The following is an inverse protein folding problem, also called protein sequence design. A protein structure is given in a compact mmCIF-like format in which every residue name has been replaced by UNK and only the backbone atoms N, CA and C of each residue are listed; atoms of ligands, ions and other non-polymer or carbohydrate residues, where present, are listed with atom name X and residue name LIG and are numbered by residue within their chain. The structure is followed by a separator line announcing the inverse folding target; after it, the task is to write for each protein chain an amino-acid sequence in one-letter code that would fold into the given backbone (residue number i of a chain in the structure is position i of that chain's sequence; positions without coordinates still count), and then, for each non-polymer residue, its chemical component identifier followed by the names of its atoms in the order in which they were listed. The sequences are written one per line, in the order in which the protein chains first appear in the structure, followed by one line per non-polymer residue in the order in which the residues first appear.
data_IF_205287419542
#
_entry.id   IF_205287419542
#
_cell.length_a   1.000
_cell.length_b   1.000
_cell.length_c   1.000
_cell.angle_alpha   90.00
_cell.angle_beta   90.00
_cell.angle_gamma   90.00
#
_symmetry.space_group_name_H-M   'P 1'
#
loop_
_entity.id
_entity.type
_entity.pdbx_description
1 polymer ?
#
# COMPACT_ATOMS: atom_id res chain seq x y z
N UNK A 1 3.74 -25.97 18.72
CA UNK A 1 4.19 -26.60 17.23
C UNK A 1 2.92 -26.78 16.59
N UNK A 2 2.09 -26.47 16.26
CA UNK A 2 0.82 -26.81 15.35
C UNK A 2 0.72 -25.77 14.12
N UNK A 3 1.09 -24.74 14.25
CA UNK A 3 1.01 -23.68 13.35
C UNK A 3 1.73 -22.98 12.39
N UNK A 4 2.94 -23.57 12.88
CA UNK A 4 3.82 -23.69 11.68
C UNK A 4 3.61 -23.71 9.86
N UNK A 5 3.53 -25.20 9.94
CA UNK A 5 2.82 -25.98 8.78
C UNK A 5 1.70 -25.16 7.92
N UNK A 6 0.52 -24.39 8.77
CA UNK A 6 -0.34 -23.50 8.67
C UNK A 6 -0.10 -22.09 7.90
N UNK A 7 0.69 -21.56 8.60
CA UNK A 7 1.76 -20.31 8.39
C UNK A 7 2.25 -20.80 6.58
N UNK A 8 3.25 -21.69 6.79
CA UNK A 8 4.09 -21.49 5.43
C UNK A 8 3.19 -22.10 4.31
N UNK A 9 1.99 -22.66 4.44
CA UNK A 9 1.05 -23.37 3.45
C UNK A 9 0.19 -21.57 3.23
N UNK A 10 -0.28 -21.10 3.94
CA UNK A 10 -0.50 -19.50 3.70
C UNK A 10 0.58 -18.73 2.96
N UNK A 11 1.50 -18.64 3.46
CA UNK A 11 2.81 -17.95 2.64
C UNK A 11 2.75 -18.17 1.68
N UNK A 12 2.81 -19.02 1.00
CA UNK A 12 2.85 -20.18 0.05
C UNK A 12 1.93 -19.50 -0.63
N UNK A 13 0.72 -20.28 -0.36
CA UNK A 13 -0.71 -19.59 -0.77
C UNK A 13 -0.85 -17.77 -1.22
N UNK A 14 -0.05 -16.89 -0.27
CA UNK A 14 0.14 -15.43 -0.83
C UNK A 14 1.02 -15.06 -1.60
N UNK A 15 2.25 -16.18 -2.14
CA UNK A 15 3.22 -15.68 -2.66
C UNK A 15 2.84 -16.21 -3.97
N UNK A 16 2.12 -17.53 -4.23
CA UNK A 16 1.32 -17.99 -5.84
C UNK A 16 0.14 -17.62 -5.67
N UNK A 17 -0.40 -16.52 -4.93
CA UNK A 17 -0.98 -15.39 -5.49
C UNK A 17 -0.39 -14.25 -5.74
N UNK A 18 -0.21 -13.86 -7.11
CA UNK A 18 0.46 -12.95 -7.74
C UNK A 18 -0.54 -12.07 -7.64
N UNK A 19 -0.37 -10.80 -6.50
CA UNK A 19 -1.80 -9.77 -6.79
C UNK A 19 -1.80 -9.22 -8.14
N UNK A 20 -3.20 -9.04 -8.23
CA UNK A 20 -3.51 -8.40 -9.31
C UNK A 20 -2.35 -7.39 -10.05
N UNK A 21 -1.89 -6.95 -9.10
CA UNK A 21 -0.41 -6.29 -9.44
C UNK A 21 0.45 -6.59 -10.28
N UNK A 22 0.76 -7.96 -9.33
CA UNK A 22 1.67 -8.52 -10.12
C UNK A 22 1.25 -9.35 -11.56
N UNK A 23 0.00 -9.81 -11.64
CA UNK A 23 -0.85 -10.38 -12.36
C UNK A 23 -0.33 -9.35 -14.19
N UNK A 24 -1.26 -8.38 -13.38
CA UNK A 24 -0.68 -7.55 -14.61
C UNK A 24 0.75 -6.88 -15.05
N UNK A 25 1.20 -7.17 -13.98
CA UNK A 25 2.64 -6.61 -14.79
C UNK A 25 3.50 -7.79 -15.25
N UNK A 26 2.95 -9.08 -15.10
CA UNK A 26 3.85 -10.24 -15.82
C UNK A 26 2.75 -10.35 -17.12
N UNK A 27 1.65 -10.52 -17.04
CA UNK A 27 0.81 -10.15 -18.18
C UNK A 27 1.80 -9.42 -19.13
N UNK A 28 1.41 -7.92 -18.97
CA UNK A 28 1.84 -6.95 -19.77
C UNK A 28 3.67 -7.18 -19.89
N UNK A 29 4.12 -8.03 -18.94
CA UNK A 29 5.99 -8.25 -19.54
C UNK A 29 5.95 -9.34 -20.72
N UNK A 30 4.97 -10.36 -20.36
CA UNK A 30 4.75 -11.64 -21.48
C UNK A 30 4.09 -11.43 -22.66
N UNK A 31 3.35 -10.33 -23.04
CA UNK A 31 2.38 -9.51 -24.22
C UNK A 31 3.04 -8.62 -24.74
N UNK A 32 3.51 -7.33 -24.22
CA UNK A 32 4.33 -6.42 -24.90
C UNK A 32 5.81 -6.52 -24.74
N UNK A 33 6.50 -7.51 -23.82
CA UNK A 33 7.62 -7.68 -23.72
C UNK A 33 8.45 -7.31 -22.51
N UNK A 34 9.47 -7.21 -22.25
CA UNK A 34 10.34 -6.79 -21.38
C UNK A 34 10.13 -4.94 -21.01
N UNK A 35 9.62 -4.21 -22.10
CA UNK A 35 9.26 -3.07 -22.20
C UNK A 35 8.43 -2.48 -21.61
N UNK A 36 7.11 -3.33 -22.05
CA UNK A 36 5.57 -3.12 -21.73
C UNK A 36 5.73 -3.46 -20.15
N UNK A 37 6.70 -4.29 -19.50
CA UNK A 37 6.68 -5.01 -18.05
C UNK A 37 7.21 -3.97 -17.08
N UNK A 38 8.47 -3.20 -17.89
CA UNK A 38 9.10 -1.82 -16.93
C UNK A 38 8.15 -0.97 -16.76
N UNK A 39 7.36 -0.31 -17.78
CA UNK A 39 6.35 0.42 -17.95
C UNK A 39 4.99 0.35 -16.77
N UNK A 40 4.52 -0.83 -16.86
CA UNK A 40 3.62 -1.25 -16.16
C UNK A 40 4.19 -1.06 -14.18
N UNK A 41 5.61 -1.21 -13.75
CA UNK A 41 5.74 -1.73 -12.50
C UNK A 41 5.92 0.41 -12.54
N UNK A 42 6.66 0.66 -13.22
CA UNK A 42 6.44 1.80 -12.92
C UNK A 42 5.26 2.75 -12.70
N UNK A 43 4.32 2.73 -13.73
CA UNK A 43 3.41 2.64 -13.53
C UNK A 43 2.59 2.65 -12.03
N UNK A 44 2.61 1.27 -11.63
CA UNK A 44 2.24 1.32 -10.28
C UNK A 44 2.63 1.41 -8.88
N UNK A 45 4.53 1.71 -9.40
CA UNK A 45 4.93 2.51 -7.97
C UNK A 45 4.72 3.80 -7.72
N UNK A 46 4.46 4.58 -9.52
CA UNK A 46 4.13 5.95 -9.38
C UNK A 46 2.47 6.10 -8.57
N UNK A 47 1.65 5.18 -8.98
CA UNK A 47 0.18 5.24 -8.16
C UNK A 47 0.78 4.83 -6.95
N UNK A 48 0.87 4.10 -6.34
CA UNK A 48 1.27 3.58 -4.81
C UNK A 48 1.71 4.89 -4.18
N UNK A 49 2.58 5.58 -4.83
CA UNK A 49 3.71 6.77 -3.92
C UNK A 49 2.75 7.43 -3.84
N UNK A 50 1.74 8.15 -5.23
CA UNK A 50 0.76 9.33 -5.24
C UNK A 50 -0.46 8.92 -4.02
N UNK A 51 -0.88 7.63 -4.42
CA UNK A 51 -2.12 7.25 -2.92
C UNK A 51 -1.53 7.13 -1.71
N UNK A 52 -0.18 6.33 -1.49
CA UNK A 52 0.68 6.92 0.25
C UNK A 52 0.70 8.91 0.43
N UNK A 53 0.93 9.31 -0.39
CA UNK A 53 1.28 10.55 -0.31
C UNK A 53 0.08 11.06 0.09
N UNK A 54 -1.16 11.23 -0.41
CA UNK A 54 -2.54 11.51 -0.30
C UNK A 54 -3.22 11.06 0.92
N UNK A 55 -3.05 9.53 1.28
CA UNK A 55 -3.56 9.01 2.31
C UNK A 55 -2.68 9.86 3.60
N UNK A 56 -0.91 10.46 3.58
CA UNK A 56 -0.51 10.54 4.60
C UNK A 56 -0.76 12.21 4.87
N UNK A 57 -1.21 13.01 3.92
CA UNK A 57 -1.57 14.32 3.84
C UNK A 57 -3.11 14.10 4.34
N UNK A 58 -4.05 13.56 4.09
CA UNK A 58 -5.31 13.55 4.84
C UNK A 58 -5.44 13.02 6.14
N UNK A 59 -4.42 12.08 6.15
CA UNK A 59 -4.58 11.37 7.83
C UNK A 59 -3.50 12.82 8.42
N UNK A 60 -2.44 13.05 7.92
CA UNK A 60 -1.83 14.89 8.67
C UNK A 60 -3.06 15.59 8.94
N UNK A 61 -4.08 16.11 7.61
CA UNK A 61 -4.61 16.70 8.13
C UNK A 61 -6.09 16.33 9.20
N UNK A 62 -6.40 15.17 9.38
CA UNK A 62 -7.37 14.57 10.32
C UNK A 62 -6.72 15.00 11.83
N UNK A 63 -5.70 14.65 11.91
CA UNK A 63 -4.62 14.39 13.02
C UNK A 63 -4.46 15.88 13.32
N UNK A 64 -4.54 17.13 12.79
CA UNK A 64 -4.28 18.78 13.22
C UNK A 64 -5.21 19.20 13.27
N UNK A 65 -6.98 18.68 12.53
CA UNK A 65 -7.78 18.72 13.08
C UNK A 65 -8.33 18.68 14.42
N UNK A 66 -8.09 17.13 15.04
CA UNK A 66 -8.16 16.66 16.38
C UNK A 66 -7.41 17.40 17.31
N UNK A 67 -5.94 17.78 17.17
CA UNK A 67 -5.11 18.42 17.88
C UNK A 67 -6.01 19.57 17.96
N UNK A 68 -6.44 20.38 17.25
CA UNK A 68 -7.14 21.92 17.40
C UNK A 68 -7.98 21.51 17.87
N UNK A 69 -9.08 20.59 17.00
CA UNK A 69 -10.34 20.43 18.25
C UNK A 69 -10.13 19.90 20.17
N UNK A 70 -8.93 19.12 20.03
CA UNK A 70 -8.39 18.98 21.67
C UNK A 70 -7.79 20.11 22.29
N UNK A 71 -7.01 20.66 21.53
CA UNK A 71 -6.76 22.28 21.79
C UNK A 71 -7.64 23.17 22.63
N UNK A 72 -9.06 23.52 21.90
CA UNK A 72 -9.87 24.40 22.50
C UNK A 72 -10.55 23.35 23.08
N UNK A 73 -10.87 21.97 23.04
CA UNK A 73 -11.42 21.27 24.30
C UNK A 73 -11.05 21.31 25.73
N UNK A 74 -9.51 21.46 25.51
CA UNK A 74 -8.74 21.87 26.57
C UNK A 74 -7.87 22.60 26.83
N UNK A 75 -8.26 23.95 27.37
CA UNK A 75 -7.82 25.17 27.42
C UNK A 75 -6.51 25.21 28.68
N UNK A 76 -6.38 24.24 29.27
CA UNK A 76 -6.04 24.34 30.85
C UNK A 76 -4.94 23.45 30.58
N UNK A 77 -3.83 24.13 29.46
CA UNK A 77 -2.20 24.35 29.62
C UNK A 77 -1.93 25.92 29.16
N UNK A 78 -1.23 26.78 30.13
CA UNK A 78 -0.65 27.79 30.32
C UNK A 78 0.52 27.94 30.21
#
# INVERSE_FOLDING_TARGET
MGHFYLFVLMSVLLILLPGPDNVIATKNTLTLGRKGGLKTTLGICSALLIHTLAAVVGLSAIIVKSAFLFSIFNPDYS
#
